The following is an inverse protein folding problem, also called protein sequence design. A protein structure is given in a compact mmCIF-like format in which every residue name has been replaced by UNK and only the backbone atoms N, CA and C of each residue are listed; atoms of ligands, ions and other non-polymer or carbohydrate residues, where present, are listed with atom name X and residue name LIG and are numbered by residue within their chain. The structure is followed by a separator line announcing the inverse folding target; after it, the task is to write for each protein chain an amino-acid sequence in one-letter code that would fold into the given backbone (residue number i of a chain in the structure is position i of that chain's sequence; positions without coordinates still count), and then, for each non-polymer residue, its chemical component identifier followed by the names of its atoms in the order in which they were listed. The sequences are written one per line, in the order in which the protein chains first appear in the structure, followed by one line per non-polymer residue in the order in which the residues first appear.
data_IF_586272122277
#
_entry.id   IF_586272122277
#
_cell.length_a   1.000
_cell.length_b   1.000
_cell.length_c   1.000
_cell.angle_alpha   90.00
_cell.angle_beta   90.00
_cell.angle_gamma   90.00
#
_symmetry.space_group_name_H-M   'P 1'
#
loop_
_entity.id
_entity.type
_entity.pdbx_description
1 polymer ?
#
# COMPACT_ATOMS: atom_id res chain seq x y z
N UNK A 1 -30.67 -54.67 -4.29
CA UNK A 1 -29.71 -53.70 -3.80
C UNK A 1 -30.01 -52.57 -4.64
N UNK A 2 -29.22 -51.25 -3.73
CA UNK A 2 -29.36 -50.66 -4.90
C UNK A 2 -27.56 -49.73 -4.95
N UNK A 3 -27.55 -49.19 -6.19
CA UNK A 3 -26.56 -48.80 -6.66
C UNK A 3 -26.47 -47.27 -6.57
N UNK A 4 -25.21 -46.67 -6.28
CA UNK A 4 -24.84 -45.29 -6.63
C UNK A 4 -23.57 -44.99 -6.76
N UNK A 5 -23.57 -43.56 -7.48
CA UNK A 5 -22.13 -43.46 -7.66
C UNK A 5 -21.56 -42.15 -6.15
N UNK A 6 -20.18 -42.58 -5.38
CA UNK A 6 -20.02 -41.96 -4.56
C UNK A 6 -18.93 -40.85 -5.56
N UNK A 7 -18.89 -39.77 -4.92
CA UNK A 7 -17.81 -38.74 -5.61
C UNK A 7 -17.22 -38.38 -4.24
N UNK A 8 -15.64 -38.13 -4.97
CA UNK A 8 -15.20 -37.24 -3.78
C UNK A 8 -14.80 -36.25 -3.98
N UNK A 9 -13.88 -35.34 -3.14
CA UNK A 9 -13.65 -34.40 -2.52
C UNK A 9 -12.85 -34.11 -4.34
N UNK A 10 -13.08 -32.27 -4.75
CA UNK A 10 -11.92 -32.06 -6.05
C UNK A 10 -10.73 -32.12 -5.32
N UNK A 11 -9.59 -32.51 -6.37
CA UNK A 11 -8.42 -32.17 -6.09
C UNK A 11 -7.86 -31.00 -6.05
N UNK A 12 -7.05 -30.24 -5.85
CA UNK A 12 -6.11 -28.87 -6.20
C UNK A 12 -6.30 -29.09 -7.10
N UNK A 13 -6.29 -27.79 -8.02
CA UNK A 13 -6.16 -27.18 -9.59
C UNK A 13 -4.81 -27.57 -9.49
N UNK A 14 -4.44 -27.58 -11.00
CA UNK A 14 -2.87 -28.29 -11.48
C UNK A 14 -2.48 -26.93 -12.38
N UNK A 15 -3.02 -26.29 -12.42
CA UNK A 15 -2.54 -24.96 -13.11
C UNK A 15 -1.33 -24.74 -12.72
N UNK A 16 -0.93 -24.34 -13.49
CA UNK A 16 0.92 -23.39 -12.88
C UNK A 16 0.38 -22.01 -13.59
N UNK A 17 0.87 -21.03 -12.92
CA UNK A 17 1.05 -19.38 -12.95
C UNK A 17 1.29 -18.95 -13.58
N UNK A 18 2.28 -19.60 -14.92
CA UNK A 18 2.24 -19.42 -16.12
C UNK A 18 0.72 -19.58 -17.30
N UNK A 19 0.11 -20.14 -16.87
CA UNK A 19 -1.15 -20.08 -17.83
C UNK A 19 -2.60 -19.79 -16.79
N UNK A 20 -2.60 -20.35 -15.57
CA UNK A 20 -3.60 -19.40 -14.78
C UNK A 20 -4.21 -20.36 -15.14
N UNK A 21 -4.95 -21.44 -16.13
CA UNK A 21 -6.08 -22.32 -16.20
C UNK A 21 -4.97 -23.71 -16.16
N UNK A 22 -6.06 -24.58 -15.66
CA UNK A 22 -5.99 -25.66 -15.20
C UNK A 22 -7.16 -26.67 -15.29
N UNK A 23 -6.86 -28.12 -14.83
CA UNK A 23 -7.83 -29.06 -14.16
C UNK A 23 -7.82 -29.55 -12.86
N UNK A 24 -8.95 -29.71 -12.37
CA UNK A 24 -8.68 -30.55 -11.22
C UNK A 24 -9.44 -31.92 -11.84
N UNK A 25 -9.50 -32.83 -10.61
CA UNK A 25 -9.84 -34.01 -10.89
C UNK A 25 -10.43 -34.49 -9.66
N UNK A 26 -11.26 -35.08 -9.90
CA UNK A 26 -11.93 -36.10 -8.51
C UNK A 26 -11.93 -37.47 -8.89
N UNK A 27 -12.15 -38.23 -7.85
CA UNK A 27 -12.43 -39.81 -8.09
C UNK A 27 -13.90 -40.00 -7.80
N UNK A 28 -14.51 -40.79 -8.67
CA UNK A 28 -16.16 -41.31 -8.53
C UNK A 28 -15.86 -43.09 -8.88
N UNK A 29 -16.45 -43.38 -7.70
CA UNK A 29 -16.76 -44.89 -7.61
C UNK A 29 -17.79 -45.42 -7.28
N UNK A 30 -18.35 -46.43 -8.08
CA UNK A 30 -19.44 -47.49 -7.45
C UNK A 30 -19.56 -47.73 -6.63
N UNK A 31 -20.48 -47.36 -5.32
CA UNK A 31 -21.07 -48.35 -4.08
C UNK A 31 -22.10 -48.56 -4.05
N UNK A 32 -22.72 -49.91 -3.04
CA UNK A 32 -23.71 -50.47 -2.87
C UNK A 32 -24.25 -49.61 -2.04
N UNK A 33 -25.86 -50.26 -1.33
CA UNK A 33 -26.21 -49.55 -0.49
C UNK A 33 -25.42 -49.34 1.10
N UNK A 34 -24.33 -50.26 1.34
CA UNK A 34 -23.65 -50.27 2.28
C UNK A 34 -21.99 -49.28 2.47
N UNK A 35 -22.17 -48.38 1.00
CA UNK A 35 -21.57 -47.39 0.62
C UNK A 35 -19.62 -48.40 0.58
N UNK A 36 -19.96 -49.67 0.63
CA UNK A 36 -18.83 -50.99 -0.02
C UNK A 36 -18.42 -50.37 -1.53
N UNK A 37 -17.06 -50.50 -2.02
CA UNK A 37 -16.33 -50.24 -3.65
C UNK A 37 -16.91 -51.73 -3.87
N UNK A 38 -17.66 -51.00 -5.46
CA UNK A 38 -17.98 -52.20 -6.38
C UNK A 38 -17.62 -52.01 -7.63
N UNK A 39 -17.63 -53.17 -8.28
CA UNK A 39 -17.10 -52.74 -9.61
C UNK A 39 -18.04 -51.66 -10.36
N UNK A 40 -17.44 -50.94 -11.20
CA UNK A 40 -18.33 -49.51 -11.80
C UNK A 40 -19.31 -50.16 -12.81
N UNK A 41 -19.10 -51.58 -13.58
CA UNK A 41 -20.26 -52.06 -14.33
C UNK A 41 -22.01 -51.90 -13.20
N UNK A 42 -22.20 -52.32 -12.52
CA UNK A 42 -23.22 -51.94 -11.12
C UNK A 42 -23.96 -50.70 -11.31
N UNK A 43 -23.30 -49.72 -11.27
CA UNK A 43 -23.38 -48.29 -11.90
C UNK A 43 -23.50 -47.88 -13.30
N UNK A 44 -23.41 -48.82 -14.25
CA UNK A 44 -23.48 -48.55 -15.97
C UNK A 44 -24.88 -47.51 -16.44
N UNK A 45 -25.85 -48.24 -15.70
CA UNK A 45 -27.37 -47.93 -15.91
C UNK A 45 -27.72 -46.28 -15.27
N UNK A 46 -26.35 -45.80 -14.12
CA UNK A 46 -26.61 -44.25 -13.84
C UNK A 46 -25.78 -43.70 -14.23
N UNK A 47 -26.50 -42.18 -14.58
CA UNK A 47 -25.36 -41.42 -15.16
C UNK A 47 -23.89 -41.38 -14.38
N UNK A 48 -22.94 -41.54 -14.47
CA UNK A 48 -21.78 -41.11 -14.08
C UNK A 48 -21.23 -39.95 -14.15
N UNK A 49 -20.93 -39.73 -12.71
CA UNK A 49 -20.51 -38.12 -12.87
C UNK A 49 -19.48 -37.65 -13.20
N UNK A 50 -18.43 -36.21 -13.55
CA UNK A 50 -17.63 -35.43 -14.01
C UNK A 50 -16.55 -35.81 -13.47
N UNK A 51 -15.52 -36.39 -13.74
CA UNK A 51 -14.21 -36.65 -12.73
C UNK A 51 -13.46 -35.43 -12.99
N UNK A 52 -13.41 -34.79 -14.28
CA UNK A 52 -12.67 -33.58 -14.30
C UNK A 52 -13.48 -32.14 -15.06
N UNK A 53 -12.80 -30.77 -14.41
CA UNK A 53 -13.44 -29.68 -14.84
C UNK A 53 -11.89 -28.90 -14.95
N UNK A 54 -12.29 -27.56 -15.73
CA UNK A 54 -11.59 -26.92 -15.77
C UNK A 54 -12.11 -25.55 -14.06
N UNK A 55 -9.94 -25.44 -14.27
CA UNK A 55 -10.36 -24.05 -12.92
C UNK A 55 -8.86 -23.31 -13.18
N UNK A 56 -9.01 -21.93 -12.59
CA UNK A 56 -8.33 -20.97 -13.38
C UNK A 56 -7.37 -20.73 -11.41
N UNK A 57 -6.16 -20.78 -11.43
CA UNK A 57 -5.80 -20.72 -10.13
C UNK A 57 -4.56 -18.87 -10.16
N UNK A 58 -5.41 -18.17 -9.20
CA UNK A 58 -4.93 -16.80 -8.72
C UNK A 58 -3.60 -16.84 -8.12
N UNK A 59 -3.00 -16.56 -9.47
CA UNK A 59 -0.98 -17.03 -8.96
C UNK A 59 -0.80 -14.76 -8.50
N UNK A 60 0.11 -14.92 -7.70
CA UNK A 60 0.59 -13.53 -7.53
C UNK A 60 1.41 -13.24 -8.67
N UNK A 61 1.09 -12.02 -9.23
CA UNK A 61 1.50 -11.08 -10.13
C UNK A 61 3.02 -10.28 -9.48
N UNK A 62 4.01 -10.96 -10.58
CA UNK A 62 5.33 -10.33 -9.92
C UNK A 62 5.27 -8.91 -9.52
N UNK A 63 5.32 -8.38 -8.47
CA UNK A 63 5.31 -7.03 -8.51
C UNK A 63 6.25 -5.88 -9.61
N UNK A 64 5.80 -5.25 -9.99
CA UNK A 64 6.07 -4.33 -10.93
C UNK A 64 5.79 -2.99 -9.75
N UNK A 65 7.27 -2.14 -9.91
CA UNK A 65 6.98 -0.53 -9.99
C UNK A 65 7.70 -0.02 -10.69
N UNK A 66 7.04 1.74 -11.32
CA UNK A 66 7.97 2.32 -11.94
C UNK A 66 9.01 3.00 -11.09
N UNK A 67 9.83 3.45 -11.84
CA UNK A 67 10.77 4.84 -11.20
C UNK A 67 10.86 5.55 -10.50
N UNK A 68 11.63 5.85 -9.39
CA UNK A 68 11.06 6.79 -8.41
C UNK A 68 11.14 8.00 -9.06
N UNK A 69 10.17 9.20 -8.60
CA UNK A 69 9.96 10.11 -9.17
C UNK A 69 11.13 11.12 -8.44
N UNK A 70 11.25 12.40 -9.51
CA UNK A 70 12.45 13.03 -8.76
C UNK A 70 12.18 13.67 -7.50
N UNK A 71 12.95 14.01 -6.89
CA UNK A 71 12.68 14.50 -5.33
C UNK A 71 11.70 16.08 -5.32
N UNK A 72 10.90 15.92 -4.21
CA UNK A 72 10.18 16.87 -4.01
C UNK A 72 11.16 18.01 -3.06
N UNK A 73 10.67 19.78 -3.79
CA UNK A 73 11.77 20.55 -3.26
C UNK A 73 11.52 20.78 -2.33
N UNK A 74 12.85 20.96 -1.16
CA UNK A 74 12.94 21.44 0.54
C UNK A 74 11.83 22.63 1.21
N UNK A 75 11.15 22.06 1.40
CA UNK A 75 10.20 23.60 2.28
C UNK A 75 10.87 24.23 2.90
N UNK A 76 9.73 25.59 2.58
CA UNK A 76 11.11 26.54 3.29
C UNK A 76 11.15 26.18 4.69
N UNK A 77 12.36 27.34 5.43
CA UNK A 77 12.79 27.23 6.33
C UNK A 77 11.92 27.85 7.75
N UNK A 78 11.07 27.02 8.27
CA UNK A 78 10.42 27.67 8.83
C UNK A 78 10.82 28.06 10.36
N UNK A 79 11.35 29.56 10.25
CA UNK A 79 11.75 30.08 11.35
C UNK A 79 11.07 30.50 12.38
N UNK A 80 10.72 30.15 13.77
CA UNK A 80 10.19 30.16 14.79
C UNK A 80 10.15 31.79 15.01
N UNK A 81 9.21 32.50 15.60
CA UNK A 81 9.73 33.91 16.31
C UNK A 81 10.35 34.01 17.77
N UNK A 82 10.85 33.13 18.22
CA UNK A 82 11.88 32.91 19.24
C UNK A 82 13.30 32.44 18.61
N UNK A 83 13.44 32.78 17.33
CA UNK A 83 14.77 32.40 16.40
C UNK A 83 15.23 31.26 16.59
N UNK A 84 14.33 30.01 17.17
CA UNK A 84 14.70 28.88 16.74
C UNK A 84 14.54 28.16 15.38
N UNK A 85 15.24 26.80 14.66
CA UNK A 85 14.92 26.46 13.82
C UNK A 85 13.75 25.54 14.11
N UNK A 86 13.02 25.61 13.47
CA UNK A 86 11.53 24.48 13.36
C UNK A 86 12.37 23.01 12.69
N UNK A 87 11.63 22.07 13.22
CA UNK A 87 12.08 20.61 12.72
C UNK A 87 12.66 20.41 11.11
N UNK A 88 13.71 19.54 11.12
CA UNK A 88 14.35 18.87 10.30
C UNK A 88 13.72 19.05 9.39
N UNK A 89 13.50 20.18 7.89
CA UNK A 89 12.62 19.66 6.87
C UNK A 89 12.69 18.49 5.77
N UNK A 90 12.36 17.76 5.60
CA UNK A 90 12.21 16.42 4.80
C UNK A 90 11.75 16.63 3.22
N UNK A 91 12.60 16.23 2.52
CA UNK A 91 11.79 16.10 1.12
C UNK A 91 11.03 14.93 0.79
N UNK A 92 10.61 14.54 0.05
CA UNK A 92 9.54 12.95 -0.13
C UNK A 92 9.74 12.76 -1.88
N UNK A 93 9.73 11.82 -2.61
CA UNK A 93 9.88 10.87 -3.61
C UNK A 93 8.71 10.03 -3.23
N UNK A 94 8.11 9.70 -4.25
CA UNK A 94 7.21 8.73 -4.72
C UNK A 94 7.59 7.68 -5.74
N UNK A 95 6.53 6.46 -5.78
CA UNK A 95 6.58 5.56 -7.17
C UNK A 95 5.51 4.95 -7.33
N UNK A 96 4.94 4.43 -7.97
CA UNK A 96 3.16 3.55 -8.34
C UNK A 96 3.79 2.25 -8.77
N UNK A 97 2.71 1.25 -8.11
CA UNK A 97 2.81 -0.08 -8.65
C UNK A 97 1.90 -0.25 -9.90
N UNK A 98 3.08 -0.46 -10.82
CA UNK A 98 2.44 -0.95 -12.20
C UNK A 98 1.66 -2.33 -12.41
N UNK A 99 1.87 -3.18 -11.81
CA UNK A 99 1.49 -4.45 -11.58
C UNK A 99 1.64 -5.28 -10.43
N UNK A 100 0.60 -6.02 -9.83
CA UNK A 100 0.79 -7.01 -9.02
C UNK A 100 0.97 -6.02 -7.63
N UNK A 101 1.23 -6.80 -6.36
CA UNK A 101 0.56 -6.02 -4.96
C UNK A 101 1.62 -6.63 -3.81
N UNK A 102 1.89 -6.15 -2.94
CA UNK A 102 3.30 -6.48 -2.11
C UNK A 102 4.05 -6.09 -2.28
N UNK A 103 4.52 -4.37 -2.99
CA UNK A 103 5.28 -4.16 -3.34
C UNK A 103 6.52 -3.35 -2.59
N UNK A 104 6.04 -3.69 -1.21
CA UNK A 104 7.17 -2.39 -0.50
C UNK A 104 6.92 -0.97 -0.56
N UNK A 105 8.35 -0.29 -0.07
CA UNK A 105 8.12 0.99 -0.20
C UNK A 105 7.40 1.83 -1.34
N UNK A 106 6.45 2.65 -1.59
CA UNK A 106 6.41 3.40 -2.48
C UNK A 106 6.68 5.06 -2.27
N UNK A 107 6.87 5.39 -0.95
CA UNK A 107 7.05 6.53 -0.58
C UNK A 107 8.56 6.51 -0.12
N UNK A 108 9.49 7.56 0.11
CA UNK A 108 11.06 7.86 0.23
C UNK A 108 10.74 9.14 0.54
N UNK A 109 11.31 9.53 2.63
CA UNK A 109 11.57 10.74 2.72
C UNK A 109 13.31 10.55 2.93
N UNK A 110 14.19 12.21 2.96
CA UNK A 110 14.87 12.46 3.20
C UNK A 110 15.19 13.69 3.90
N UNK A 111 15.97 13.93 4.55
CA UNK A 111 16.04 15.28 5.30
C UNK A 111 16.65 15.70 4.71
N UNK A 112 16.57 17.06 4.37
CA UNK A 112 17.02 17.85 3.70
C UNK A 112 18.78 18.62 4.13
N UNK A 113 19.44 18.81 2.99
CA UNK A 113 20.42 19.36 3.83
C UNK A 113 20.40 21.42 3.39
N UNK A 114 20.08 21.15 4.90
CA UNK A 114 20.07 22.98 5.04
C UNK A 114 21.74 23.66 5.49
N UNK A 115 21.87 24.58 5.04
CA UNK A 115 23.06 25.20 5.17
C UNK A 115 23.20 25.63 7.08
N UNK A 116 23.58 25.40 7.61
CA UNK A 116 23.78 26.04 8.96
C UNK A 116 23.77 27.32 9.23
N UNK A 117 23.57 28.14 8.37
CA UNK A 117 23.20 29.40 8.79
C UNK A 117 21.58 29.80 9.63
N UNK A 118 22.13 30.43 10.59
CA UNK A 118 21.10 31.26 11.87
C UNK A 118 19.92 31.91 10.66
N UNK A 119 18.61 31.52 11.80
CA UNK A 119 17.54 32.82 11.29
C UNK A 119 18.16 33.74 11.27
N UNK A 120 17.36 34.30 10.07
CA UNK A 120 17.57 35.94 10.21
C UNK A 120 16.81 36.44 11.53
N UNK A 121 17.56 37.56 12.61
CA UNK A 121 16.55 37.77 13.78
C UNK A 121 16.32 39.35 13.69
N UNK A 122 14.79 39.46 13.45
CA UNK A 122 14.73 41.20 13.29
C UNK A 122 14.51 41.29 14.98
N UNK A 123 15.54 42.81 15.36
CA UNK A 123 15.21 43.29 16.48
C UNK A 123 14.14 44.87 16.41
N UNK A 124 13.54 45.12 17.24
CA UNK A 124 12.96 46.78 17.54
C UNK A 124 14.16 47.28 17.98
N UNK A 125 14.65 48.33 17.41
CA UNK A 125 15.26 49.53 18.26
C UNK A 125 14.74 50.14 18.17
N UNK A 126 14.79 50.72 19.72
CA UNK A 126 13.78 52.43 19.56
C UNK A 126 15.02 53.37 19.17
N UNK A 127 14.73 54.17 18.42
CA UNK A 127 15.48 55.50 18.26
C UNK A 127 15.39 56.29 19.67
N UNK A 128 16.52 57.56 19.50
CA UNK A 128 16.16 58.52 20.76
C UNK A 128 15.06 59.43 20.63
N UNK A 129 14.35 59.39 22.18
CA UNK A 129 13.40 60.34 21.78
C UNK A 129 13.43 62.18 21.55
N UNK A 130 12.69 62.23 20.51
CA UNK A 130 12.41 63.81 20.14
C UNK A 130 12.61 64.52 21.48
N UNK A 131 12.85 66.02 21.60
CA UNK A 131 12.47 66.55 22.50
C UNK A 131 11.06 66.71 22.49
N UNK A 132 10.69 66.75 23.98
CA UNK A 132 9.24 67.11 24.65
C UNK A 132 8.76 68.43 24.10
N UNK A 133 7.63 67.84 23.41
CA UNK A 133 6.98 69.12 22.73
C UNK A 133 5.84 68.97 23.51
N UNK A 134 5.82 70.84 23.82
CA UNK A 134 4.50 71.18 24.90
C UNK A 134 3.15 71.08 23.96
N UNK A 135 2.36 71.39 24.16
CA UNK A 135 1.20 71.90 23.47
C UNK A 135 0.63 73.14 23.26
N UNK A 136 0.44 73.32 21.77
CA UNK A 136 0.39 75.00 21.87
C UNK A 136 -0.38 75.87 22.85
N UNK A 137 0.53 76.67 23.39
CA UNK A 137 0.44 77.62 24.77
C UNK A 137 1.22 77.51 25.90
N UNK A 138 1.68 76.34 25.78
CA UNK A 138 2.51 75.95 27.32
C UNK A 138 4.18 76.62 27.69
N UNK A 139 4.03 76.93 28.28
CA UNK A 139 5.65 77.44 28.88
C UNK A 139 6.14 76.73 30.17
N UNK A 140 7.08 76.46 30.11
CA UNK A 140 7.96 75.19 31.37
C UNK A 140 8.35 76.66 32.37
N UNK A 141 8.27 76.72 33.89
CA UNK A 141 9.46 77.22 34.15
C UNK A 141 8.18 76.89 35.66
N UNK A 142 9.56 77.36 36.58
CA UNK A 142 9.82 77.92 37.55
C UNK A 142 11.22 78.27 37.55
#
# INVERSE_FOLDING_TARGET
HGFSWLTLPWQPCNASCDSGEGVQLREVWCVQDNQDMVNESKCELLTKPVTARSCVQDCPVQCEVSPWSEWSPCPPLNCQPNGTRAAATTQSRYRVVVEGSDCGPLEESRECFTPSEPCPHHVWGTGDWSQCQLAHDVRCGH
#
